data_IF_952201573844
#
_entry.id   IF_952201573844
#
_cell.length_a   1.000
_cell.length_b   1.000
_cell.length_c   1.000
_cell.angle_alpha   90.00
_cell.angle_beta   90.00
_cell.angle_gamma   90.00
#
_symmetry.space_group_name_H-M   'P 1'
#
loop_
_entity.id
_entity.type
_entity.pdbx_description
1 polymer ?
#
# COMPACT_ATOMS: atom_id res chain seq x y z
N UNK A 1 4.76 -41.04 -14.96
CA UNK A 1 5.58 -40.43 -13.68
C UNK A 1 6.90 -39.42 -14.32
N UNK A 2 6.56 -38.16 -14.49
CA UNK A 2 7.90 -37.15 -14.41
C UNK A 2 7.48 -36.23 -13.45
N UNK A 3 8.13 -35.69 -12.65
CA UNK A 3 8.36 -34.67 -11.60
C UNK A 3 8.56 -33.05 -12.76
N UNK A 4 7.97 -31.77 -12.37
CA UNK A 4 8.38 -30.86 -13.05
C UNK A 4 8.24 -30.08 -11.81
N UNK A 5 9.34 -29.55 -11.44
CA UNK A 5 9.87 -28.58 -10.04
C UNK A 5 8.78 -26.71 -10.60
N UNK A 6 8.28 -26.08 -9.85
CA UNK A 6 8.06 -25.07 -9.90
C UNK A 6 8.78 -23.97 -9.36
N UNK A 7 9.53 -22.97 -10.11
CA UNK A 7 10.04 -21.91 -9.53
C UNK A 7 9.75 -20.86 -9.16
N UNK A 8 10.17 -20.76 -8.10
CA UNK A 8 9.51 -19.44 -7.67
C UNK A 8 9.95 -17.65 -7.89
N UNK A 9 9.00 -17.42 -8.79
CA UNK A 9 9.49 -15.87 -9.46
C UNK A 9 9.37 -15.00 -7.80
N UNK A 10 10.55 -14.22 -8.23
CA UNK A 10 10.97 -13.39 -7.00
C UNK A 10 10.71 -11.69 -7.40
N UNK A 11 10.21 -11.00 -6.41
CA UNK A 11 9.39 -9.23 -7.07
C UNK A 11 10.38 -8.18 -7.89
N UNK A 12 10.01 -8.19 -9.00
CA UNK A 12 10.66 -7.02 -9.80
C UNK A 12 11.49 -6.42 -8.90
N UNK A 13 13.02 -6.22 -8.93
CA UNK A 13 13.51 -4.74 -8.45
C UNK A 13 14.14 -3.60 -9.52
N UNK A 14 13.63 -3.77 -10.99
CA UNK A 14 13.51 -2.76 -11.81
C UNK A 14 12.51 -1.64 -11.69
N UNK A 15 11.30 -1.61 -10.94
CA UNK A 15 10.14 -0.35 -10.63
C UNK A 15 10.83 0.85 -9.57
N UNK A 16 11.93 0.15 -8.97
CA UNK A 16 12.22 1.20 -7.39
C UNK A 16 13.35 2.36 -8.35
N UNK A 17 14.27 1.72 -9.56
CA UNK A 17 15.44 2.52 -9.87
C UNK A 17 14.52 3.68 -11.18
N UNK A 18 13.45 3.70 -12.40
CA UNK A 18 12.46 3.99 -12.98
C UNK A 18 11.83 5.71 -11.93
N UNK A 19 11.63 5.09 -10.91
CA UNK A 19 11.17 6.33 -9.71
C UNK A 19 11.88 7.11 -9.37
N UNK A 20 13.36 6.69 -9.32
CA UNK A 20 14.44 7.50 -8.81
C UNK A 20 14.62 7.97 -9.99
N UNK A 21 14.59 8.05 -11.42
CA UNK A 21 14.95 8.33 -12.69
C UNK A 21 13.96 9.79 -12.86
N UNK A 22 13.00 9.26 -12.59
CA UNK A 22 11.75 10.00 -12.68
C UNK A 22 11.96 11.63 -11.98
N UNK A 23 12.13 11.49 -10.21
CA UNK A 23 12.56 12.58 -9.41
C UNK A 23 13.63 13.10 -10.18
N UNK A 24 14.50 12.87 -10.65
CA UNK A 24 16.03 13.50 -11.13
C UNK A 24 15.36 14.16 -12.59
N UNK A 25 14.90 13.82 -13.04
CA UNK A 25 14.25 14.55 -14.57
C UNK A 25 13.40 15.94 -14.21
N UNK A 26 12.12 15.38 -12.82
CA UNK A 26 11.99 16.46 -12.33
C UNK A 26 12.17 17.65 -11.66
N UNK A 27 13.46 17.51 -11.05
CA UNK A 27 14.36 18.05 -10.59
C UNK A 27 15.11 19.23 -11.19
N UNK A 28 15.62 18.36 -12.54
CA UNK A 28 16.25 19.01 -13.84
C UNK A 28 15.19 20.15 -14.50
N UNK A 29 14.06 19.94 -14.63
CA UNK A 29 12.94 20.45 -14.93
C UNK A 29 13.04 22.11 -13.89
N UNK A 30 12.85 21.85 -12.96
CA UNK A 30 12.86 22.55 -11.74
C UNK A 30 14.21 23.37 -11.55
N UNK A 31 15.34 22.95 -12.31
CA UNK A 31 16.53 23.85 -12.18
C UNK A 31 16.73 24.29 -13.79
N UNK A 32 15.95 24.56 -14.46
CA UNK A 32 16.21 24.75 -15.66
C UNK A 32 17.27 24.15 -16.92
N UNK A 33 17.09 22.61 -16.33
CA UNK A 33 17.77 21.89 -17.56
C UNK A 33 19.60 22.16 -17.17
N UNK A 34 20.11 22.89 -16.43
CA UNK A 34 21.36 23.17 -15.90
C UNK A 34 22.91 22.22 -15.89
N UNK A 35 22.05 20.48 -15.96
CA UNK A 35 22.59 19.37 -15.56
C UNK A 35 23.10 19.05 -14.20
N UNK A 36 22.40 20.16 -12.96
CA UNK A 36 22.66 19.89 -11.90
C UNK A 36 21.89 19.36 -10.66
N UNK A 37 21.09 18.07 -11.16
CA UNK A 37 20.26 17.68 -10.18
C UNK A 37 21.09 16.25 -9.63
N UNK A 38 22.10 15.74 -10.06
CA UNK A 38 22.86 14.78 -9.37
C UNK A 38 24.51 15.01 -9.71
N UNK A 39 25.02 14.91 -8.22
CA UNK A 39 26.28 14.50 -8.53
C UNK A 39 27.25 13.90 -9.58
N UNK A 40 27.78 15.00 -10.39
CA UNK A 40 28.49 13.74 -11.28
C UNK A 40 27.93 14.08 -12.73
N UNK A 41 26.38 14.87 -12.66
CA UNK A 41 25.77 14.68 -13.99
C UNK A 41 25.29 13.73 -14.30
N UNK A 42 23.82 14.37 -14.96
CA UNK A 42 23.10 13.02 -15.64
C UNK A 42 23.38 12.00 -16.65
N UNK A 43 24.89 11.99 -17.18
CA UNK A 43 25.73 11.74 -17.84
C UNK A 43 26.33 9.94 -17.04
N UNK A 44 26.62 10.14 -16.13
CA UNK A 44 27.42 9.72 -15.60
C UNK A 44 26.48 8.69 -14.35
N UNK A 45 25.51 9.27 -14.56
CA UNK A 45 24.01 8.15 -13.71
C UNK A 45 23.95 7.54 -14.41
N UNK A 46 23.53 7.80 -16.16
CA UNK A 46 22.80 7.07 -17.48
C UNK A 46 24.05 5.97 -17.53
N UNK A 47 25.40 6.02 -17.72
CA UNK A 47 26.17 5.33 -17.82
C UNK A 47 26.83 4.15 -16.82
N UNK A 48 26.01 4.14 -15.90
CA UNK A 48 26.27 3.72 -14.38
C UNK A 48 24.75 2.35 -14.66
N UNK A 49 24.10 2.81 -15.07
CA UNK A 49 22.98 2.05 -15.31
C UNK A 49 22.32 1.56 -16.63
N UNK A 50 22.80 1.76 -17.70
CA UNK A 50 22.61 1.96 -19.14
C UNK A 50 21.63 0.55 -20.02
N UNK A 51 22.55 -0.41 -19.16
CA UNK A 51 21.76 -2.00 -19.68
C UNK A 51 20.21 -2.09 -19.66
N UNK A 52 19.55 -1.25 -18.53
CA UNK A 52 18.19 -1.25 -18.38
C UNK A 52 17.64 -0.05 -18.81
N UNK A 53 17.93 1.27 -18.98
CA UNK A 53 17.55 2.12 -19.33
C UNK A 53 17.73 2.73 -20.71
N UNK A 54 18.49 1.73 -21.07
CA UNK A 54 18.50 2.15 -23.45
C UNK A 54 17.32 2.19 -23.82
N UNK A 55 16.59 0.78 -23.86
CA UNK A 55 15.54 1.01 -24.42
C UNK A 55 14.19 1.82 -24.77
N UNK A 56 14.61 2.73 -23.44
CA UNK A 56 13.71 3.97 -23.03
C UNK A 56 14.00 5.39 -23.11
N UNK A 57 15.54 5.48 -23.37
CA UNK A 57 15.88 6.82 -23.62
C UNK A 57 16.27 7.07 -24.87
N UNK A 58 16.75 6.10 -25.69
CA UNK A 58 17.28 5.99 -27.17
C UNK A 58 18.22 5.72 -27.33
N UNK A 59 18.93 6.20 -28.88
CA UNK A 59 20.32 6.57 -28.68
C UNK A 59 20.68 7.65 -28.32
N UNK A 60 21.43 8.23 -27.00
CA UNK A 60 21.78 9.29 -27.07
C UNK A 60 23.47 9.84 -27.14
N UNK A 61 23.87 10.65 -28.15
CA UNK A 61 25.14 11.27 -28.09
C UNK A 61 24.85 12.86 -26.05
N UNK A 62 25.47 11.90 -24.83
CA UNK A 62 25.85 12.54 -23.81
C UNK A 62 25.11 13.20 -23.91
N UNK A 63 24.06 13.76 -22.79
CA UNK A 63 23.37 15.10 -22.29
C UNK A 63 24.39 16.38 -21.56
N UNK A 64 25.45 16.07 -21.31
CA UNK A 64 26.23 17.05 -21.13
C UNK A 64 26.92 17.99 -21.92
N UNK A 65 26.66 17.11 -23.60
CA UNK A 65 27.54 17.71 -25.13
C UNK A 65 26.18 18.51 -25.61
N UNK A 66 25.18 18.40 -25.29
CA UNK A 66 24.11 19.08 -25.92
C UNK A 66 23.57 20.75 -25.74
N UNK A 67 23.11 21.29 -26.30
CA UNK A 67 22.45 22.58 -25.84
C UNK A 67 21.57 22.81 -25.54
N UNK A 68 21.06 23.58 -24.54
CA UNK A 68 19.82 23.87 -23.82
C UNK A 68 18.76 23.68 -24.39
N UNK A 69 18.61 24.37 -25.49
CA UNK A 69 17.59 23.62 -26.72
C UNK A 69 17.17 22.48 -26.92
N UNK A 70 17.96 21.62 -27.19
CA UNK A 70 18.64 20.29 -27.28
C UNK A 70 18.26 19.45 -26.19
N UNK A 71 18.49 20.12 -25.42
CA UNK A 71 18.41 19.42 -23.70
C UNK A 71 17.00 19.22 -23.53
N UNK A 72 16.62 20.29 -23.42
CA UNK A 72 15.17 20.61 -23.38
C UNK A 72 13.96 19.93 -24.37
N UNK A 73 14.37 19.70 -25.58
CA UNK A 73 13.48 18.84 -26.56
C UNK A 73 13.61 17.26 -25.84
N UNK A 74 15.12 17.15 -25.41
CA UNK A 74 15.04 15.38 -25.13
C UNK A 74 14.49 15.34 -23.68
N UNK A 75 13.90 16.11 -22.90
CA UNK A 75 13.54 15.82 -21.69
C UNK A 75 12.06 15.67 -22.03
N UNK A 76 11.35 16.62 -22.81
CA UNK A 76 10.23 16.64 -23.16
C UNK A 76 10.14 15.62 -24.02
N UNK A 77 10.62 15.00 -24.82
CA UNK A 77 10.53 13.27 -25.30
C UNK A 77 10.53 12.17 -24.79
N UNK A 78 11.53 12.67 -23.07
CA UNK A 78 11.44 11.41 -22.20
C UNK A 78 10.21 11.39 -21.53
N UNK A 79 9.78 12.20 -21.14
CA UNK A 79 8.45 13.28 -20.22
C UNK A 79 7.81 12.10 -21.01
N UNK A 80 7.16 12.41 -22.59
CA UNK A 80 6.52 12.21 -23.15
C UNK A 80 6.15 10.89 -23.61
N UNK A 81 7.46 10.32 -23.75
CA UNK A 81 7.60 8.59 -23.70
C UNK A 81 6.71 8.14 -22.17
N UNK A 82 7.39 8.79 -21.30
CA UNK A 82 7.11 8.30 -19.87
C UNK A 82 5.63 8.67 -19.57
N UNK A 83 4.70 9.69 -20.19
CA UNK A 83 3.26 9.57 -20.27
C UNK A 83 2.93 8.64 -21.12
N UNK A 84 3.28 8.76 -22.22
CA UNK A 84 2.18 7.39 -22.93
C UNK A 84 2.91 6.16 -22.12
N UNK A 85 3.80 5.58 -21.86
CA UNK A 85 4.15 4.28 -20.84
C UNK A 85 3.34 4.74 -19.89
N UNK A 86 3.25 5.41 -19.06
CA UNK A 86 2.80 5.61 -17.70
C UNK A 86 0.94 5.80 -17.90
N UNK A 87 0.75 6.12 -19.25
CA UNK A 87 -1.18 5.48 -19.97
C UNK A 87 -0.78 4.41 -20.09
N UNK A 88 0.16 3.97 -21.14
CA UNK A 88 -0.38 2.55 -20.86
C UNK A 88 0.28 1.56 -19.73
N UNK A 89 0.68 1.88 -18.99
CA UNK A 89 0.83 0.85 -17.71
C UNK A 89 -0.20 1.62 -16.63
N UNK A 90 -1.06 2.36 -17.05
CA UNK A 90 -2.07 3.00 -16.07
C UNK A 90 -3.48 2.25 -16.99
N UNK A 91 -3.25 1.54 -18.33
CA UNK A 91 -3.92 1.11 -19.36
C UNK A 91 -3.71 -0.51 -19.05
N UNK A 92 -2.47 -1.37 -18.53
CA UNK A 92 -2.43 -2.40 -18.47
C UNK A 92 -2.04 -2.36 -16.64
N UNK A 93 -2.29 -1.52 -15.96
CA UNK A 93 -2.97 -1.43 -14.64
C UNK A 93 -4.48 -1.41 -14.35
N UNK A 94 -5.01 -0.96 -15.01
CA UNK A 94 -6.72 -1.18 -16.10
C UNK A 94 -6.81 -2.50 -16.00
N UNK A 95 -6.16 -2.52 -16.76
CA UNK A 95 -6.35 -3.82 -17.69
C UNK A 95 -4.99 -5.25 -16.22
N UNK A 96 -5.50 -5.06 -14.84
CA UNK A 96 -5.20 -5.68 -13.49
C UNK A 96 -6.18 -5.50 -13.05
N UNK A 97 -7.46 -5.06 -13.63
CA UNK A 97 -8.59 -5.54 -13.46
C UNK A 97 -9.36 -6.79 -14.23
N UNK A 98 -8.52 -8.07 -13.69
CA UNK A 98 -8.89 -9.12 -14.87
C UNK A 98 -10.61 -9.26 -14.14
N UNK A 99 -11.96 -9.46 -14.70
CA UNK A 99 -13.44 -9.44 -14.85
C UNK A 99 -13.17 -10.53 -14.04
N UNK A 100 -13.00 -10.47 -12.79
CA UNK A 100 -13.72 -11.71 -11.91
C UNK A 100 -14.59 -12.28 -12.32
N UNK A 101 -15.11 -12.77 -13.16
CA UNK A 101 -16.76 -13.36 -13.32
C UNK A 101 -17.37 -12.04 -14.02
N UNK A 102 -17.68 -12.29 -14.74
CA UNK A 102 -18.25 -11.01 -15.98
C UNK A 102 -19.74 -11.66 -15.98
N UNK A 103 -19.95 -12.71 -15.62
CA UNK A 103 -21.70 -13.45 -15.58
C UNK A 103 -21.85 -12.79 -13.68
N UNK A 104 -21.21 -12.44 -12.67
CA UNK A 104 -21.87 -11.85 -11.60
C UNK A 104 -22.61 -10.81 -11.65
N UNK A 105 -23.63 -10.65 -11.70
CA UNK A 105 -25.14 -9.41 -11.57
C UNK A 105 -24.61 -9.06 -10.06
N UNK A 106 -25.09 -7.60 -9.94
CA UNK A 106 -25.88 -7.47 -8.69
C UNK A 106 -26.60 -8.12 -7.68
N UNK A 107 -27.71 -8.44 -8.13
CA UNK A 107 -28.28 -9.38 -7.22
C UNK A 107 -27.71 -10.75 -7.08
N UNK A 108 -26.50 -11.33 -7.67
CA UNK A 108 -26.36 -12.64 -7.44
C UNK A 108 -25.78 -13.14 -5.91
N UNK A 109 -26.05 -14.43 -5.48
CA UNK A 109 -25.87 -14.55 -4.20
C UNK A 109 -24.69 -14.27 -3.77
N UNK A 110 -24.13 -13.97 -2.77
CA UNK A 110 -22.68 -13.36 -2.20
C UNK A 110 -22.15 -14.49 -1.70
N UNK A 111 -22.68 -16.02 -1.83
CA UNK A 111 -22.06 -17.33 -2.52
C UNK A 111 -21.16 -17.60 -3.67
N UNK A 112 -21.67 -16.68 -4.51
CA UNK A 112 -20.99 -16.82 -5.98
C UNK A 112 -19.36 -16.01 -5.88
N UNK A 113 -19.46 -15.21 -4.97
CA UNK A 113 -18.34 -14.29 -5.36
C UNK A 113 -17.10 -14.74 -4.82
N UNK A 114 -15.85 -15.10 -5.42
CA UNK A 114 -14.99 -16.20 -5.32
C UNK A 114 -13.22 -14.94 -4.93
N UNK A 115 -13.51 -15.47 -3.54
CA UNK A 115 -12.29 -15.09 -2.70
C UNK A 115 -11.18 -16.08 -2.50
N UNK A 116 -9.83 -15.53 -2.09
CA UNK A 116 -8.88 -16.25 -1.87
C UNK A 116 -9.06 -16.44 -0.29
N UNK A 117 -9.19 -18.29 -0.13
CA UNK A 117 -9.85 -18.49 1.03
C UNK A 117 -11.10 -19.42 1.46
N UNK A 118 -11.84 -19.11 0.22
CA UNK A 118 -13.06 -19.29 -0.21
C UNK A 118 -14.32 -18.62 0.47
N UNK A 119 -15.29 -18.09 0.44
CA UNK A 119 -16.19 -17.58 0.65
C UNK A 119 -17.58 -18.46 1.57
N UNK A 120 -17.61 -19.33 1.26
CA UNK A 120 -18.63 -20.85 2.17
C UNK A 120 -18.73 -20.56 3.05
N UNK A 121 -17.27 -20.50 4.18
CA UNK A 121 -17.43 -20.48 5.50
C UNK A 121 -17.82 -19.34 5.93
N UNK A 122 -18.26 -18.21 5.90
CA UNK A 122 -18.51 -17.10 5.92
C UNK A 122 -19.83 -16.70 5.62
N UNK A 123 -20.21 -17.44 4.84
CA UNK A 123 -21.99 -17.62 5.04
C UNK A 123 -22.50 -16.87 5.57
N UNK A 124 -22.66 -17.68 6.91
CA UNK A 124 -23.43 -17.65 8.08
C UNK A 124 -23.33 -16.67 8.60
N UNK A 125 -22.08 -15.61 8.74
CA UNK A 125 -21.87 -14.42 9.28
C UNK A 125 -22.15 -13.20 8.23
N UNK A 126 -21.88 -13.21 6.96
CA UNK A 126 -22.33 -12.25 6.17
C UNK A 126 -23.95 -12.38 6.47
N UNK A 127 -24.80 -12.97 6.75
CA UNK A 127 -26.24 -12.96 6.26
C UNK A 127 -26.52 -12.59 7.72
N UNK A 128 -25.60 -12.63 9.28
CA UNK A 128 -25.85 -11.79 10.29
C UNK A 128 -25.57 -10.52 10.36
N UNK A 129 -24.72 -9.92 8.96
CA UNK A 129 -24.50 -8.72 8.52
C UNK A 129 -25.73 -8.44 7.54
N UNK A 130 -26.43 -8.45 7.47
CA UNK A 130 -27.70 -8.67 6.56
C UNK A 130 -27.20 -8.73 4.99
N UNK A 131 -26.07 -9.43 4.83
CA UNK A 131 -25.30 -9.61 3.49
C UNK A 131 -25.69 -10.73 3.03
N UNK A 132 -26.68 -10.52 1.88
CA UNK A 132 -26.74 -12.08 1.02
C UNK A 132 -26.82 -12.27 -0.47
N UNK A 133 -26.71 -10.92 -0.94
CA UNK A 133 -26.53 -10.86 -2.38
C UNK A 133 -24.44 -9.80 -2.43
N UNK A 134 -24.63 -9.71 -3.90
CA UNK A 134 -22.93 -8.53 -4.18
C UNK A 134 -23.89 -7.21 -3.79
N UNK A 135 -25.32 -6.76 -3.98
CA UNK A 135 -25.62 -5.54 -4.12
C UNK A 135 -25.36 -5.22 -2.40
N UNK A 136 -25.88 -5.99 -1.42
CA UNK A 136 -25.96 -5.62 -0.10
C UNK A 136 -24.78 -5.30 0.41
N UNK A 137 -23.25 -6.36 -0.14
CA UNK A 137 -22.07 -5.72 0.15
C UNK A 137 -21.70 -4.60 -0.28
N UNK A 138 -21.93 -4.07 -1.16
CA UNK A 138 -21.43 -2.51 -1.86
C UNK A 138 -22.79 -1.55 -1.24
N UNK A 139 -23.57 -1.77 -0.48
CA UNK A 139 -24.58 -0.69 0.42
C UNK A 139 -23.78 -1.20 1.75
N UNK A 140 -23.15 -1.84 2.31
CA UNK A 140 -22.39 -1.87 3.83
C UNK A 140 -21.04 -1.30 4.04
N UNK A 141 -21.93 -0.22 4.48
CA UNK A 141 -20.76 1.13 4.66
C UNK A 141 -19.66 0.54 5.88
N UNK A 142 -18.42 1.28 5.78
CA UNK A 142 -17.43 0.93 6.52
C UNK A 142 -18.18 2.45 8.11
N UNK A 143 -17.77 2.01 9.39
CA UNK A 143 -18.51 2.81 10.35
C UNK A 143 -17.29 3.78 11.19
N UNK A 144 -15.72 3.86 10.63
CA UNK A 144 -14.60 4.67 11.01
C UNK A 144 -13.83 4.04 9.45
N UNK A 145 -12.83 5.16 9.61
CA UNK A 145 -11.50 4.96 8.64
C UNK A 145 -10.17 4.84 10.09
N UNK A 146 -9.80 4.09 9.63
CA UNK A 146 -8.36 4.32 10.04
C UNK A 146 -7.08 5.42 9.27
N UNK A 147 -6.93 6.41 9.41
CA UNK A 147 -6.24 6.98 8.89
C UNK A 147 -4.78 6.76 8.61
N UNK A 148 -4.27 6.18 7.53
CA UNK A 148 -2.60 5.83 7.22
C UNK A 148 -2.23 6.55 6.24
N UNK A 149 -2.57 7.79 6.17
CA UNK A 149 -1.97 8.95 4.89
C UNK A 149 -0.50 9.27 4.62
N UNK A 150 -0.47 9.98 6.63
CA UNK A 150 0.99 10.66 6.69
C UNK A 150 2.04 9.79 7.31
N UNK A 151 2.42 9.20 6.49
CA UNK A 151 4.04 7.94 6.43
C UNK A 151 4.84 8.84 6.55
N UNK A 152 5.45 8.77 7.63
CA UNK A 152 6.34 9.66 7.86
C UNK A 152 7.98 8.65 8.48
N UNK A 153 9.14 9.04 8.33
CA UNK A 153 10.40 8.02 8.75
C UNK A 153 10.20 8.11 10.41
N UNK A 154 10.65 6.97 11.01
CA UNK A 154 10.82 7.22 12.08
C UNK A 154 11.31 8.37 13.47
N UNK A 155 12.61 8.60 12.14
CA UNK A 155 13.75 9.70 12.75
C UNK A 155 12.63 11.46 12.42
N UNK A 156 11.64 11.43 11.71
CA UNK A 156 10.94 12.74 11.05
C UNK A 156 9.31 12.69 12.29
N UNK A 157 9.78 11.53 13.59
CA UNK A 157 8.29 11.59 14.04
C UNK A 157 7.85 12.93 15.26
N UNK A 158 7.31 13.75 14.92
CA UNK A 158 7.21 14.86 15.94
C UNK A 158 5.95 14.54 16.93
N UNK A 159 5.89 14.54 18.13
CA UNK A 159 4.90 14.70 19.40
C UNK A 159 3.93 15.44 19.40
N UNK A 160 2.69 15.12 19.43
CA UNK A 160 1.79 15.07 19.46
C UNK A 160 0.54 15.46 18.49
N UNK A 161 1.48 15.24 17.40
CA UNK A 161 1.26 14.55 15.97
C UNK A 161 0.39 13.26 15.60
N UNK A 162 -0.38 12.94 14.81
CA UNK A 162 -0.99 11.64 14.33
C UNK A 162 -0.42 11.77 12.74
N UNK A 163 0.30 10.72 13.25
CA UNK A 163 1.48 10.04 12.31
C UNK A 163 1.71 8.70 11.98
N UNK A 164 1.61 8.49 10.73
CA UNK A 164 1.82 6.76 10.50
C UNK A 164 3.80 6.40 10.06
N UNK A 165 4.08 5.30 10.09
CA UNK A 165 4.91 4.90 9.61
C UNK A 165 5.16 3.09 9.33
N UNK A 166 6.06 3.17 8.48
CA UNK A 166 5.84 1.75 7.61
C UNK A 166 7.23 1.01 8.64
N UNK A 167 7.49 -0.21 9.20
CA UNK A 167 8.35 -0.88 10.09
C UNK A 167 8.64 -2.02 10.17
N UNK A 168 9.86 -2.94 10.42
CA UNK A 168 9.48 -4.14 10.70
C UNK A 168 9.99 -4.30 12.66
N UNK A 169 8.94 -5.00 12.58
CA UNK A 169 9.23 -5.68 13.99
C UNK A 169 10.23 -5.98 14.53
N UNK A 170 11.55 -5.66 15.64
CA UNK A 170 12.47 -6.23 16.30
C UNK A 170 12.26 -7.27 17.32
N UNK A 171 11.49 -6.64 17.72
CA UNK A 171 11.05 -7.73 19.36
C UNK A 171 9.74 -7.42 19.29
N UNK A 172 8.86 -8.39 20.15
CA UNK A 172 7.61 -8.16 20.76
C UNK A 172 7.56 -9.07 21.85
N UNK A 173 7.05 -8.38 23.19
CA UNK A 173 6.93 -8.55 24.29
C UNK A 173 5.89 -8.90 25.08
N UNK A 174 5.24 -9.64 25.97
CA UNK A 174 4.08 -9.14 26.80
C UNK A 174 4.85 -9.02 27.95
N UNK A 175 4.07 -8.09 28.34
CA UNK A 175 4.49 -7.24 29.91
C UNK A 175 3.21 -7.49 30.65
N UNK A 176 3.05 -7.73 32.15
CA UNK A 176 2.12 -7.85 32.71
C UNK A 176 2.22 -7.11 33.76
N UNK A 177 0.94 -6.05 33.81
CA UNK A 177 0.87 -4.72 34.99
C UNK A 177 -0.74 -4.95 35.96
N UNK A 178 -0.78 -4.01 37.14
CA UNK A 178 -2.07 -3.78 37.50
C UNK A 178 -1.64 -4.63 38.30
N UNK A 179 -3.16 -4.87 39.48
CA UNK A 179 -2.93 -5.62 40.67
C UNK A 179 -3.42 -6.88 40.46
N UNK A 180 -2.31 -7.93 40.83
CA UNK A 180 -2.04 -9.21 40.03
C UNK A 180 -1.66 -9.90 38.84
N UNK A 181 -1.04 -8.85 38.21
CA UNK A 181 -0.86 -8.65 36.95
C UNK A 181 -2.54 -9.23 36.02
N UNK A 182 -3.63 -8.60 36.55
CA UNK A 182 -4.27 -9.21 35.50
C UNK A 182 -4.38 -8.36 33.91
N UNK A 183 -3.91 -7.04 33.93
CA UNK A 183 -3.58 -6.50 32.86
C UNK A 183 -2.39 -6.77 31.96
N UNK A 184 -2.88 -7.56 30.69
CA UNK A 184 -1.42 -7.37 30.01
C UNK A 184 -1.17 -6.15 28.53
N UNK A 185 -0.13 -5.89 28.28
CA UNK A 185 0.16 -5.05 27.22
C UNK A 185 1.75 -6.08 26.63
N UNK A 186 0.73 -6.06 24.93
CA UNK A 186 2.04 -5.98 24.14
C UNK A 186 2.61 -4.75 24.00
N UNK A 187 4.37 -4.82 23.68
CA UNK A 187 5.32 -4.30 23.52
C UNK A 187 6.21 -4.50 22.11
N UNK A 188 5.70 -3.40 21.06
CA UNK A 188 6.93 -3.84 20.33
C UNK A 188 8.03 -2.82 20.46
N UNK A 189 9.25 -3.33 19.61
CA UNK A 189 10.30 -2.85 19.29
C UNK A 189 10.24 -2.36 17.88
N UNK A 190 9.85 -1.25 17.20
CA UNK A 190 9.62 -1.48 15.46
C UNK A 190 11.34 -0.70 15.45
N UNK A 191 11.41 -1.07 14.05
CA UNK A 191 12.42 -0.12 13.58
C UNK A 191 12.03 -0.16 11.56
N UNK A 192 12.84 0.94 11.44
CA UNK A 192 12.84 1.65 10.12
C UNK A 192 14.55 1.45 9.53
N UNK A 193 14.81 2.40 8.54
CA UNK A 193 16.15 2.50 7.99
C UNK A 193 16.94 3.71 8.77
N UNK A 194 15.56 4.65 9.62
CA UNK A 194 16.64 5.63 10.38
C UNK A 194 16.68 6.04 11.88
N UNK A 195 15.59 5.01 12.40
CA UNK A 195 15.78 4.63 13.90
C UNK A 195 14.50 3.48 14.40
N UNK A 196 14.58 3.49 15.36
CA UNK A 196 13.70 2.79 16.70
C UNK A 196 12.64 3.05 17.51
N UNK A 197 11.40 2.53 17.72
CA UNK A 197 10.68 3.51 17.96
C UNK A 197 9.54 2.20 19.04
N UNK A 198 9.10 2.49 20.16
CA UNK A 198 8.47 1.45 20.67
C UNK A 198 7.39 1.93 20.69
N UNK A 199 6.15 1.23 20.30
CA UNK A 199 4.92 0.56 20.11
C UNK A 199 4.17 0.09 21.69
N UNK A 200 3.01 0.55 22.11
CA UNK A 200 2.95 -0.35 23.20
C UNK A 200 1.12 -0.56 23.47
N UNK A 201 0.58 -1.96 23.14
CA UNK A 201 -1.02 -1.91 23.19
C UNK A 201 -1.20 -2.29 24.37
N UNK A 202 -2.17 -1.30 24.79
CA UNK A 202 -2.29 -2.18 26.63
C UNK A 202 -3.76 -2.94 26.53
N UNK A 203 -4.02 -3.83 27.62
CA UNK A 203 -5.02 -4.91 27.56
C UNK A 203 -5.18 -6.12 26.22
N UNK A 204 -3.42 -5.80 25.36
CA UNK A 204 -3.96 -6.41 24.19
C UNK A 204 -2.66 -7.60 23.99
N UNK A 205 -1.97 -8.26 25.09
CA UNK A 205 -1.46 -8.98 24.92
C UNK A 205 -1.16 -10.22 24.26
N UNK A 206 -1.87 -10.38 23.48
CA UNK A 206 -2.31 -11.74 22.63
C UNK A 206 -1.54 -11.41 21.46
N UNK A 207 -1.46 -9.80 21.16
CA UNK A 207 -0.69 -9.08 20.05
C UNK A 207 0.73 -9.59 19.82
N UNK A 208 1.41 -10.24 20.86
CA UNK A 208 2.44 -10.76 21.02
C UNK A 208 2.77 -11.68 19.39
N UNK A 209 2.36 -12.21 19.37
CA UNK A 209 2.05 -13.57 18.64
C UNK A 209 1.74 -13.57 17.09
N UNK A 210 0.77 -12.64 16.83
CA UNK A 210 0.96 -11.71 15.92
C UNK A 210 2.37 -10.68 15.22
N UNK A 211 2.70 -10.25 16.03
CA UNK A 211 3.76 -9.22 15.83
C UNK A 211 5.18 -9.64 16.20
N UNK A 212 5.47 -11.16 15.39
CA UNK A 212 6.76 -12.04 15.27
C UNK A 212 8.07 -10.92 14.88
N UNK A 213 8.82 -11.22 15.55
CA UNK A 213 10.24 -10.54 14.85
C UNK A 213 10.08 -10.68 13.23
N UNK A 214 11.41 -10.08 12.46
CA UNK A 214 10.94 -9.79 10.87
C UNK A 214 9.52 -9.59 10.35
N UNK A 215 8.72 -8.94 11.08
CA UNK A 215 7.17 -8.85 10.60
C UNK A 215 7.08 -6.96 10.29
N UNK A 216 6.50 -7.32 8.99
CA UNK A 216 6.51 -5.59 8.41
C UNK A 216 5.42 -5.18 8.81
N UNK A 217 4.97 -3.99 9.38
CA UNK A 217 3.76 -3.53 10.08
C UNK A 217 3.39 -1.76 9.97
N UNK A 218 2.20 -1.35 8.90
CA UNK A 218 2.32 0.20 9.32
C UNK A 218 1.56 0.06 10.48
N UNK A 219 2.04 1.41 11.57
CA UNK A 219 1.63 1.87 12.72
C UNK A 219 0.51 3.50 12.21
N UNK A 220 -0.01 3.60 13.12
CA UNK A 220 -0.47 5.37 12.79
C UNK A 220 -1.21 5.39 14.27
N UNK A 221 -1.16 6.19 14.73
CA UNK A 221 -1.30 6.79 16.03
C UNK A 221 -0.62 7.94 16.40
N UNK A 222 -1.05 8.61 17.44
CA UNK A 222 -0.72 10.18 17.83
C UNK A 222 1.01 9.18 18.87
N UNK A 223 1.44 10.32 18.37
CA UNK A 223 3.40 10.36 18.47
C UNK A 223 3.15 10.72 20.38
N UNK A 224 3.41 10.10 21.26
CA UNK A 224 3.68 10.19 21.91
C UNK A 224 5.36 10.45 22.42
N UNK A 225 5.74 11.04 23.87
CA UNK A 225 7.20 11.12 24.45
C UNK A 225 6.84 10.32 25.94
N UNK A 226 7.82 9.20 25.83
CA UNK A 226 7.86 9.34 27.36
C UNK A 226 9.45 8.56 27.72
N UNK A 227 9.88 9.14 28.79
CA UNK A 227 10.97 9.58 29.13
C UNK A 227 12.08 9.73 28.07
N UNK A 228 11.61 10.90 27.49
CA UNK A 228 12.39 11.28 27.03
C UNK A 228 12.63 10.43 25.31
N UNK A 229 11.63 9.67 24.76
CA UNK A 229 11.85 8.51 23.57
C UNK A 229 10.32 8.93 23.12
N UNK A 230 10.20 9.00 21.42
CA UNK A 230 9.01 8.79 21.16
C UNK A 230 8.23 7.17 21.44
N UNK A 231 7.34 7.21 21.40
CA UNK A 231 6.20 6.02 21.43
C UNK A 231 4.96 6.37 21.15
N UNK A 232 4.43 5.20 20.65
CA UNK A 232 3.10 5.35 20.08
C UNK A 232 2.27 4.50 21.52
N UNK A 233 1.16 4.91 21.84
CA UNK A 233 0.45 4.32 22.43
C UNK A 233 -0.76 4.21 21.91
N UNK A 234 -1.30 2.21 22.13
CA UNK A 234 -2.42 2.06 21.27
C UNK A 234 -2.71 2.32 19.78
N UNK A 235 -1.32 2.26 19.32
CA UNK A 235 -1.81 2.54 17.80
C UNK A 235 -2.46 1.78 16.74
N UNK A 236 -3.31 2.53 15.93
CA UNK A 236 -3.93 1.63 15.03
C UNK A 236 -2.71 0.67 14.63
N UNK A 237 -3.09 -0.61 13.89
CA UNK A 237 -1.72 -0.95 13.48
C UNK A 237 -2.25 -2.41 12.01
N UNK A 238 -1.57 -2.37 11.18
CA UNK A 238 -2.04 -3.51 10.12
C UNK A 238 -0.47 -4.09 9.40
N UNK A 239 -0.90 -5.27 9.44
CA UNK A 239 0.29 -6.61 9.47
C UNK A 239 0.92 -6.56 7.77
N UNK A 240 1.78 -6.09 7.17
CA UNK A 240 1.77 -6.03 5.83
C UNK A 240 2.56 -7.61 5.15
N UNK A 241 1.39 -8.48 5.28
CA UNK A 241 1.53 -9.81 3.96
C UNK A 241 1.66 -10.24 3.17
N UNK A 242 2.56 -9.95 2.43
CA UNK A 242 2.93 -10.24 1.03
C UNK A 242 2.35 -9.38 -0.28
N UNK A 243 1.79 -9.65 -1.25
CA UNK A 243 1.83 -8.36 -2.50
C UNK A 243 0.37 -7.74 -1.49
N UNK A 244 -0.80 -8.11 -0.86
CA UNK A 244 -1.41 -7.31 -0.44
C UNK A 244 -0.97 -6.07 0.67
N UNK A 245 0.14 -6.18 0.95
CA UNK A 245 0.93 -4.97 1.82
C UNK A 245 0.72 -3.38 1.27
N UNK A 246 1.10 -3.20 0.24
CA UNK A 246 1.11 -2.23 -1.12
C UNK A 246 -1.02 -1.62 -1.19
N UNK A 247 -1.92 -2.28 -0.53
CA UNK A 247 -3.22 -1.92 -0.87
C UNK A 247 -3.09 -0.70 0.05
N UNK A 248 -2.68 -1.40 1.65
CA UNK A 248 -3.28 -0.29 2.95
C UNK A 248 -2.32 0.66 3.31
N UNK A 249 -1.29 0.90 3.29
CA UNK A 249 0.03 1.73 3.40
C UNK A 249 -0.23 3.00 2.25
N UNK A 250 -0.44 4.09 3.09
CA UNK A 250 -0.25 5.60 2.88
C UNK A 250 -1.98 6.18 2.02
N UNK A 251 -3.27 5.38 2.48
CA UNK A 251 -4.20 5.84 2.63
C UNK A 251 -5.32 5.43 3.72
N UNK A 252 -6.86 5.97 3.73
CA UNK A 252 -7.17 5.41 4.59
C UNK A 252 -8.25 4.14 4.69
N UNK A 253 -8.25 3.27 5.78
CA UNK A 253 -8.38 2.03 5.93
C UNK A 253 -9.94 2.10 6.15
N UNK A 254 -11.05 1.13 5.76
CA UNK A 254 -12.34 1.44 6.41
C UNK A 254 -12.56 0.41 6.94
N UNK A 255 -13.22 0.84 8.17
CA UNK A 255 -13.54 -0.58 9.61
C UNK A 255 -15.03 -0.50 9.30
N UNK A 256 -14.81 -2.17 9.42
CA UNK A 256 -16.63 -2.91 9.00
C UNK A 256 -17.32 -3.35 10.47
N UNK A 257 -18.13 -3.55 10.82
CA UNK A 257 -18.50 -4.27 11.74
C UNK A 257 -18.39 -5.60 12.00
N UNK A 258 -17.33 -5.73 13.14
CA UNK A 258 -16.42 -7.02 12.61
C UNK A 258 -18.10 -8.69 13.69
N UNK A 259 -17.96 -9.48 13.04
CA UNK A 259 -18.61 -10.57 14.21
C UNK A 259 -17.61 -11.78 14.41
N UNK A 260 -18.07 -12.37 15.52
CA UNK A 260 -16.97 -13.43 16.45
C UNK A 260 -16.07 -14.12 15.87
N UNK A 261 -16.61 -14.13 14.27
CA UNK A 261 -15.84 -15.27 13.16
C UNK A 261 -15.46 -15.17 11.89
N UNK A 262 -15.89 -13.15 11.99
CA UNK A 262 -15.41 -12.63 10.49
C UNK A 262 -14.51 -11.24 11.09
N UNK A 263 -12.98 -12.02 10.35
CA UNK A 263 -12.18 -10.76 10.70
C UNK A 263 -12.61 -9.56 10.06
N UNK A 264 -12.49 -8.14 10.41
CA UNK A 264 -12.55 -7.47 10.08
C UNK A 264 -11.73 -7.18 8.41
N UNK A 265 -10.63 -7.75 8.53
CA UNK A 265 -9.65 -8.15 6.71
C UNK A 265 -10.34 -8.78 6.05
N UNK A 266 -11.17 -9.57 6.42
CA UNK A 266 -11.77 -10.33 5.57
C UNK A 266 -13.43 -9.41 5.27
N UNK A 267 -13.51 -8.73 6.12
CA UNK A 267 -15.03 -8.51 5.12
C UNK A 267 -14.49 -7.56 4.28
N UNK A 268 -13.13 -6.56 4.66
CA UNK A 268 -12.83 -5.57 3.85
C UNK A 268 -12.95 -5.99 2.40
N UNK A 269 -11.83 -6.95 2.37
CA UNK A 269 -11.68 -8.22 0.99
C UNK A 269 -13.01 -8.47 0.37
N UNK A 270 -13.93 -8.84 0.98
CA UNK A 270 -15.42 -8.99 0.72
C UNK A 270 -16.03 -8.22 0.12
N UNK A 271 -15.59 -6.89 0.16
CA UNK A 271 -16.58 -5.84 -0.26
C UNK A 271 -15.24 -5.24 -1.14
N UNK A 272 -14.21 -5.23 -1.13
CA UNK A 272 -13.19 -4.69 -2.12
C UNK A 272 -13.82 -5.59 -3.43
N UNK A 273 -13.52 -7.13 -3.48
CA UNK A 273 -14.19 -7.90 -5.10
C UNK A 273 -15.45 -7.35 -5.16
N UNK A 274 -16.21 -7.27 -4.31
CA UNK A 274 -17.60 -6.97 -4.59
C UNK A 274 -17.68 -5.62 -5.31
N UNK A 275 -16.99 -4.69 -4.91
CA UNK A 275 -17.35 -3.26 -5.30
C UNK A 275 -16.16 -3.68 -6.71
N UNK A 276 -15.38 -4.18 -7.03
CA UNK A 276 -14.80 -4.21 -8.46
C UNK A 276 -15.52 -5.32 -9.40
N UNK A 277 -16.66 -5.77 -8.92
CA UNK A 277 -17.56 -6.50 -10.07
C UNK A 277 -18.73 -5.48 -10.26
N UNK A 278 -19.08 -4.72 -9.29
CA UNK A 278 -20.33 -4.35 -9.18
C UNK A 278 -20.75 -2.81 -9.43
N UNK A 279 -19.65 -2.25 -9.25
CA UNK A 279 -19.21 -0.75 -9.82
C UNK A 279 -19.76 -0.20 -11.24
N UNK A 280 -19.26 -0.95 -12.31
CA UNK A 280 -19.62 -0.62 -13.53
C UNK A 280 -21.38 -1.11 -13.92
N UNK A 281 -21.82 -1.75 -12.87
CA UNK A 281 -23.56 -2.34 -13.11
C UNK A 281 -24.27 -1.16 -12.44
N UNK A 282 -23.62 -0.62 -11.70
CA UNK A 282 -24.56 0.75 -11.41
C UNK A 282 -25.28 1.45 -12.31
N UNK A 283 -26.68 1.88 -11.89
CA UNK A 283 -27.12 2.68 -13.06
C UNK A 283 -26.99 3.92 -12.47
N UNK A 284 -27.08 4.79 -13.62
CA UNK A 284 -26.79 6.59 -13.14
C UNK A 284 -28.25 6.53 -13.41
N UNK A 285 -28.61 7.30 -11.79
CA UNK A 285 -29.80 7.62 -11.23
C UNK A 285 -30.55 8.88 -11.56
N UNK A 286 -29.58 9.94 -11.94
CA UNK A 286 -29.92 10.95 -12.60
C UNK A 286 -29.88 11.37 -13.92
N UNK A 287 -30.91 11.96 -14.32
CA UNK A 287 -31.18 12.68 -15.56
C UNK A 287 -30.20 13.45 -16.13
N UNK A 288 -29.43 12.98 -17.65
CA UNK A 288 -28.50 13.71 -18.45
C UNK A 288 -28.35 15.33 -18.43
N UNK A 289 -29.73 15.57 -17.82
CA UNK A 289 -29.73 17.40 -17.78
C UNK A 289 -28.96 17.81 -16.58
N UNK A 290 -28.57 17.18 -15.96
CA UNK A 290 -27.99 17.55 -14.50
C UNK A 290 -26.78 17.32 -13.74
N UNK A 291 -26.53 16.29 -14.81
CA UNK A 291 -25.12 16.10 -14.37
C UNK A 291 -23.72 16.71 -15.66
#
# INVERSE_FOLDING_TARGET
MKVVSSSSERPNRNTSKVEIFKRIIDQEIASGYEDRAVIGGIDNFIRKWSTELVPMMGEMSGYSVLSYEERKNWVNEVVERFKTKTENSLNLKKQTIVPLDSDLKLPSPISRLKIAGGIRKYIPQLKKLGIYNIEDALYHFPHRHNDFRTIVKVSELKHGFEQSIVATVWESTETRHGNRGRSTSAQAILGDDTGNIKAIWHNQGYLVRSLASGTDIVISGMVKTFKGRHIFESPAYEILSGQESLMHAGRMVPIYPATDKLAVRTIRRIINTSLNIGLDQIIEFMPKAVL
#
